data_IF_262532204950
#
_entry.id   IF_262532204950
#
_cell.length_a   1.000
_cell.length_b   1.000
_cell.length_c   1.000
_cell.angle_alpha   90.00
_cell.angle_beta   90.00
_cell.angle_gamma   90.00
#
_symmetry.space_group_name_H-M   'P 1'
#
loop_
_entity.id
_entity.type
_entity.pdbx_description
1 polymer ?
#
# COMPACT_ATOMS: atom_id res chain seq x y z
N UNK A 1 50.06 -19.41 59.72
CA UNK A 1 49.50 -18.82 58.30
C UNK A 1 48.29 -18.70 57.81
N UNK A 2 47.61 -17.58 57.93
CA UNK A 2 46.13 -18.49 57.25
C UNK A 2 46.18 -17.18 56.22
N UNK A 3 46.10 -18.54 54.73
CA UNK A 3 45.90 -17.99 53.84
C UNK A 3 44.74 -17.52 53.38
N UNK A 4 44.29 -16.36 53.16
CA UNK A 4 43.13 -15.55 52.45
C UNK A 4 43.06 -16.25 51.34
N UNK A 5 42.15 -16.92 50.43
CA UNK A 5 41.65 -16.53 49.29
C UNK A 5 41.11 -15.83 49.07
N UNK A 6 41.24 -14.90 48.37
CA UNK A 6 39.97 -14.11 48.26
C UNK A 6 39.07 -14.53 46.80
N UNK A 7 38.05 -15.21 47.09
CA UNK A 7 36.94 -15.70 45.70
C UNK A 7 36.49 -14.68 44.76
N UNK A 8 37.41 -14.32 43.83
CA UNK A 8 36.69 -13.12 43.01
C UNK A 8 35.17 -13.54 42.19
N UNK A 9 34.45 -12.92 42.99
CA UNK A 9 33.03 -13.39 42.14
C UNK A 9 32.70 -12.31 40.94
N UNK A 10 32.83 -12.91 39.91
CA UNK A 10 32.84 -12.38 38.90
C UNK A 10 31.27 -12.21 38.19
N UNK A 11 30.58 -11.57 38.83
CA UNK A 11 28.88 -11.12 38.38
C UNK A 11 29.00 -10.98 37.06
N UNK A 12 28.94 -11.45 36.22
CA UNK A 12 28.33 -11.61 34.43
C UNK A 12 27.48 -11.48 34.71
N UNK A 13 26.81 -9.72 34.33
CA UNK A 13 25.92 -9.09 34.55
C UNK A 13 25.52 -9.32 32.88
N UNK A 14 24.38 -10.35 32.32
CA UNK A 14 23.81 -10.31 31.21
C UNK A 14 22.96 -9.33 30.88
N UNK A 15 23.50 -8.43 30.37
CA UNK A 15 22.89 -7.18 29.86
C UNK A 15 21.77 -7.75 28.90
N UNK A 16 20.43 -7.98 29.37
CA UNK A 16 19.50 -8.74 27.97
C UNK A 16 19.59 -7.60 27.68
N UNK A 17 19.73 -6.87 26.22
CA UNK A 17 19.18 -6.48 25.34
C UNK A 17 17.73 -6.59 24.73
N UNK A 18 16.37 -5.82 25.18
CA UNK A 18 15.22 -5.81 24.78
C UNK A 18 15.37 -5.19 23.94
N UNK A 19 15.78 -5.77 22.47
CA UNK A 19 15.16 -5.31 21.20
C UNK A 19 13.61 -4.94 21.26
N UNK A 20 13.34 -3.60 21.04
CA UNK A 20 11.96 -3.09 20.49
C UNK A 20 11.54 -3.60 19.52
N UNK A 21 10.24 -4.22 19.17
CA UNK A 21 9.86 -4.73 17.78
C UNK A 21 9.90 -3.23 17.09
N UNK A 22 10.22 -3.61 16.05
CA UNK A 22 10.51 -2.37 15.27
C UNK A 22 8.98 -2.06 14.68
N UNK A 23 8.65 -0.81 14.78
CA UNK A 23 7.20 -0.41 14.17
C UNK A 23 7.57 -0.41 12.64
N UNK A 24 6.48 -0.81 12.28
CA UNK A 24 6.29 -0.50 10.76
C UNK A 24 6.28 0.91 10.58
N UNK A 25 6.85 1.09 9.77
CA UNK A 25 6.97 2.73 8.96
C UNK A 25 6.30 2.97 7.34
N UNK A 26 5.57 3.87 7.62
CA UNK A 26 4.99 4.48 6.09
C UNK A 26 6.20 4.25 5.23
N UNK A 27 6.54 3.36 3.91
CA UNK A 27 7.41 3.77 3.21
C UNK A 27 6.60 3.90 1.61
N UNK A 28 7.02 4.95 0.77
CA UNK A 28 6.92 5.40 -0.23
C UNK A 28 7.81 4.35 -0.85
N UNK A 29 6.99 3.58 -2.28
CA UNK A 29 7.50 2.81 -3.17
C UNK A 29 8.33 3.81 -4.43
N UNK A 30 9.43 3.86 -4.41
CA UNK A 30 10.39 4.20 -5.41
C UNK A 30 9.75 3.90 -6.82
N UNK A 31 10.37 4.47 -7.96
CA UNK A 31 10.06 3.83 -9.28
C UNK A 31 11.11 3.01 -9.37
N UNK A 32 10.97 1.86 -11.12
CA UNK A 32 11.57 0.76 -10.72
C UNK A 32 12.16 0.08 -10.22
N UNK A 33 11.26 -0.14 -8.83
CA UNK A 33 11.74 -1.17 -8.14
C UNK A 33 11.11 -2.42 -8.17
N UNK A 34 11.19 -3.62 -7.92
CA UNK A 34 10.47 -4.90 -8.33
C UNK A 34 8.88 -5.30 -7.57
N UNK A 35 8.95 -4.37 -6.34
CA UNK A 35 7.62 -4.21 -5.45
C UNK A 35 6.91 -3.32 -6.00
N UNK A 36 7.08 -2.23 -6.64
CA UNK A 36 6.37 -1.45 -7.08
C UNK A 36 5.53 -1.91 -8.37
N UNK A 37 6.37 -2.72 -9.23
CA UNK A 37 5.86 -3.39 -10.25
C UNK A 37 4.94 -4.64 -9.95
N UNK A 38 5.10 -5.50 -8.84
CA UNK A 38 4.53 -6.35 -7.81
C UNK A 38 3.21 -5.86 -7.74
N UNK A 39 2.77 -4.66 -7.42
CA UNK A 39 1.51 -4.08 -6.28
C UNK A 39 1.06 -3.40 -7.91
N UNK A 40 1.67 -2.89 -8.73
CA UNK A 40 0.73 -2.22 -9.79
C UNK A 40 0.29 -3.15 -10.86
N UNK A 41 1.14 -4.25 -11.21
CA UNK A 41 0.60 -5.52 -12.23
C UNK A 41 -0.96 -5.95 -11.67
N UNK A 42 -1.02 -6.20 -9.98
CA UNK A 42 -2.02 -6.97 -9.08
C UNK A 42 -3.42 -6.16 -9.30
N UNK A 43 -2.89 -4.42 -9.82
CA UNK A 43 -3.79 -3.52 -9.75
C UNK A 43 -4.43 -3.34 -11.34
N UNK A 44 -3.34 -3.09 -12.12
CA UNK A 44 -3.51 -3.44 -13.69
C UNK A 44 -4.65 -4.46 -14.11
N UNK A 45 -4.58 -5.25 -13.72
CA UNK A 45 -5.04 -6.66 -14.12
C UNK A 45 -6.49 -6.44 -13.93
N UNK A 46 -6.93 -5.97 -12.09
CA UNK A 46 -8.07 -5.82 -11.67
C UNK A 46 -8.67 -4.41 -12.72
N UNK A 47 -8.12 -3.58 -13.19
CA UNK A 47 -8.66 -2.41 -13.69
C UNK A 47 -8.93 -2.71 -15.15
N UNK A 48 -8.05 -3.77 -15.47
CA UNK A 48 -8.38 -3.78 -16.97
C UNK A 48 -9.34 -5.07 -17.59
N UNK A 49 -9.80 -5.81 -16.10
CA UNK A 49 -10.62 -6.53 -16.52
C UNK A 49 -12.21 -5.69 -16.34
N UNK A 50 -12.11 -4.83 -15.48
CA UNK A 50 -13.31 -3.81 -15.16
C UNK A 50 -13.41 -3.14 -16.13
N UNK A 51 -12.68 -1.81 -16.78
CA UNK A 51 -12.42 -1.69 -18.08
C UNK A 51 -12.74 -2.07 -19.19
N UNK A 52 -12.25 -3.53 -19.43
CA UNK A 52 -12.04 -4.03 -20.53
C UNK A 52 -11.14 -3.42 -21.34
N UNK A 53 -10.35 -2.59 -21.18
CA UNK A 53 -9.44 -2.19 -21.89
C UNK A 53 -7.72 -2.32 -21.38
N UNK A 54 -6.81 -1.77 -22.07
CA UNK A 54 -5.57 -1.72 -21.48
C UNK A 54 -5.30 -0.38 -21.17
N UNK A 55 -4.61 -0.44 -19.64
CA UNK A 55 -3.99 0.77 -19.48
C UNK A 55 -2.93 0.80 -18.78
N UNK A 56 -2.34 2.18 -18.43
CA UNK A 56 -1.43 2.49 -17.75
C UNK A 56 -1.57 3.62 -16.61
N UNK A 57 -1.16 3.65 -15.40
CA UNK A 57 -1.26 4.41 -14.55
C UNK A 57 -0.48 5.48 -14.67
N UNK A 58 -1.10 6.82 -14.24
CA UNK A 58 -0.46 7.99 -13.70
C UNK A 58 -0.50 7.66 -11.92
N UNK A 59 0.84 7.80 -11.29
CA UNK A 59 0.57 6.98 -9.72
C UNK A 59 0.34 8.38 -9.22
N UNK A 60 -0.17 8.61 -8.12
CA UNK A 60 -0.31 9.58 -7.21
C UNK A 60 0.57 9.57 -5.68
N UNK A 61 -0.11 8.19 -5.51
CA UNK A 61 0.81 7.64 -3.89
C UNK A 61 0.69 6.16 -4.29
N UNK A 62 1.99 5.45 -3.87
CA UNK A 62 2.20 4.10 -3.30
C UNK A 62 2.76 4.35 -2.37
N UNK A 63 2.33 3.61 -1.15
CA UNK A 63 3.00 3.91 -0.30
C UNK A 63 2.64 2.14 0.52
N UNK A 64 3.63 1.81 1.25
CA UNK A 64 3.91 0.44 2.15
C UNK A 64 3.75 0.74 3.51
N UNK A 65 3.09 -0.03 4.12
CA UNK A 65 3.07 -0.20 6.24
C UNK A 65 2.97 -1.46 6.33
N UNK A 66 4.01 -2.28 6.68
CA UNK A 66 3.96 -3.66 6.60
C UNK A 66 3.65 -4.07 6.05
N UNK A 67 2.58 -5.32 6.26
CA UNK A 67 2.09 -5.87 4.83
C UNK A 67 1.05 -5.12 4.00
N UNK A 68 1.15 -4.16 4.48
CA UNK A 68 -0.31 -3.31 3.75
C UNK A 68 0.11 -2.39 2.79
N UNK A 69 -0.31 -2.15 1.54
CA UNK A 69 -0.25 -1.36 0.89
C UNK A 69 -1.39 -0.39 0.35
N UNK A 70 -0.91 0.90 0.08
CA UNK A 70 -1.78 1.77 -0.42
C UNK A 70 -1.63 2.25 -1.82
N UNK A 71 -2.11 2.25 -3.32
CA UNK A 71 -2.20 2.71 -4.40
C UNK A 71 -3.51 3.75 -4.92
N UNK A 72 -3.04 5.01 -4.75
CA UNK A 72 -3.94 6.05 -5.62
C UNK A 72 -3.50 6.17 -6.51
N UNK A 73 -4.12 5.94 -7.76
CA UNK A 73 -4.01 5.80 -8.85
C UNK A 73 -4.70 6.74 -10.16
N UNK A 74 -4.33 6.91 -11.36
CA UNK A 74 -5.15 7.54 -12.07
C UNK A 74 -5.28 6.77 -13.03
N UNK A 75 -5.92 5.84 -13.75
CA UNK A 75 -6.19 5.32 -14.93
C UNK A 75 -5.79 6.11 -16.21
N UNK A 76 -5.03 5.55 -17.04
CA UNK A 76 -4.91 5.96 -18.19
C UNK A 76 -4.45 5.23 -19.79
N UNK A 77 -5.12 6.00 -20.99
CA UNK A 77 -4.72 4.92 -21.88
C UNK A 77 -3.52 4.67 -22.23
N UNK A 78 -2.97 3.54 -22.87
CA UNK A 78 -1.08 3.51 -23.18
C UNK A 78 -0.35 4.39 -23.74
N UNK A 79 -1.43 5.62 -24.37
CA UNK A 79 -0.72 6.48 -24.85
C UNK A 79 -0.44 7.63 -23.92
N UNK A 80 -0.94 7.15 -22.59
CA UNK A 80 -0.81 8.62 -21.62
C UNK A 80 -2.46 9.41 -21.47
N UNK A 81 -3.01 9.33 -22.64
CA UNK A 81 -4.13 10.15 -22.32
C UNK A 81 -5.69 10.06 -21.55
N UNK A 82 -6.27 10.75 -20.94
CA UNK A 82 -7.48 10.33 -20.15
C UNK A 82 -8.30 9.12 -21.14
N UNK A 83 -8.71 8.38 -20.01
CA UNK A 83 -9.98 7.68 -20.44
C UNK A 83 -11.15 7.79 -20.56
N UNK A 84 -11.74 7.98 -21.93
CA UNK A 84 -13.44 7.98 -22.33
C UNK A 84 -13.83 6.66 -21.63
N UNK A 85 -14.67 6.80 -20.69
CA UNK A 85 -15.08 5.98 -19.27
C UNK A 85 -16.54 5.51 -20.26
N UNK A 86 -17.31 6.01 -20.81
CA UNK A 86 -18.08 6.08 -21.81
C UNK A 86 -18.19 4.63 -23.12
N UNK A 87 -16.77 5.10 -23.42
CA UNK A 87 -16.34 3.44 -24.11
C UNK A 87 -16.10 2.32 -23.73
N UNK A 88 -15.84 2.11 -22.35
CA UNK A 88 -15.36 1.24 -21.44
C UNK A 88 -16.79 0.50 -20.89
N UNK A 89 -16.57 -0.52 -20.35
CA UNK A 89 -17.54 -1.83 -20.06
C UNK A 89 -18.58 -1.14 -18.70
N UNK A 90 -17.68 -0.16 -18.05
CA UNK A 90 -18.31 0.45 -16.88
C UNK A 90 -19.32 2.06 -17.55
N UNK A 91 -19.56 1.80 -18.56
CA UNK A 91 -20.21 3.54 -19.21
C UNK A 91 -21.35 3.67 -18.66
N UNK A 92 -22.67 2.57 -18.63
CA UNK A 92 -23.72 2.60 -17.44
C UNK A 92 -23.59 3.31 -16.43
N UNK A 93 -22.53 3.25 -15.79
CA UNK A 93 -22.54 3.36 -13.94
C UNK A 93 -22.00 4.62 -13.53
N UNK A 94 -20.91 4.87 -15.11
CA UNK A 94 -20.07 6.44 -15.11
C UNK A 94 -20.78 7.37 -15.19
N UNK A 95 -20.68 8.57 -13.92
CA UNK A 95 -21.19 9.72 -13.97
C UNK A 95 -20.14 10.73 -14.28
N UNK A 96 -20.07 11.00 -15.41
CA UNK A 96 -19.14 12.09 -15.32
C UNK A 96 -18.62 13.51 -14.62
N UNK A 97 -20.26 14.13 -13.79
CA UNK A 97 -20.35 14.94 -13.51
C UNK A 97 -19.85 14.59 -11.66
N UNK A 98 -20.05 13.50 -11.00
CA UNK A 98 -19.85 12.81 -9.66
C UNK A 98 -18.66 12.45 -9.91
N UNK A 99 -18.15 11.39 -10.84
CA UNK A 99 -17.58 10.15 -10.28
C UNK A 99 -16.02 11.17 -10.49
N UNK A 100 -15.01 10.51 -9.83
CA UNK A 100 -13.63 11.04 -10.19
C UNK A 100 -12.61 10.13 -11.28
N UNK A 101 -11.66 10.44 -11.37
CA UNK A 101 -10.87 9.62 -12.59
C UNK A 101 -9.59 8.92 -11.84
N UNK A 102 -9.92 8.83 -10.33
CA UNK A 102 -9.37 8.02 -9.68
C UNK A 102 -9.26 6.56 -9.34
N UNK A 103 -8.26 5.80 -8.94
CA UNK A 103 -8.74 4.51 -8.17
C UNK A 103 -7.95 4.45 -7.02
N UNK A 104 -8.18 3.82 -6.34
CA UNK A 104 -7.90 3.72 -4.86
C UNK A 104 -7.87 2.19 -4.51
N UNK A 105 -6.75 1.87 -4.30
CA UNK A 105 -6.73 0.27 -3.90
C UNK A 105 -5.71 -0.17 -2.56
N UNK A 106 -6.16 -0.47 -1.98
CA UNK A 106 -5.72 -1.31 -0.39
C UNK A 106 -5.37 -2.34 -0.55
N UNK A 107 -4.26 -3.06 -0.75
CA UNK A 107 -3.79 -4.42 -0.64
C UNK A 107 -2.78 -5.18 0.73
N UNK A 108 -3.00 -6.61 0.73
CA UNK A 108 -1.98 -7.27 1.84
C UNK A 108 -1.03 -7.69 0.81
N UNK A 109 0.14 -7.97 2.08
CA UNK A 109 0.90 -9.33 1.14
C UNK A 109 0.66 -10.43 1.89
N UNK A 110 0.67 -11.51 1.74
CA UNK A 110 0.25 -12.91 1.72
C UNK A 110 1.70 -13.76 1.86
N UNK A 111 2.40 -13.49 2.14
CA UNK A 111 4.13 -14.54 2.07
C UNK A 111 4.66 -13.65 0.84
N UNK A 112 4.58 -14.21 -0.30
CA UNK A 112 5.64 -12.59 -1.38
C UNK A 112 4.56 -12.12 -1.93
N UNK A 113 3.38 -12.58 -2.46
CA UNK A 113 1.98 -12.24 -3.45
C UNK A 113 1.52 -10.58 -2.43
N UNK A 114 1.20 -10.23 -3.55
CA UNK A 114 0.41 -8.91 -3.35
C UNK A 114 -1.04 -9.39 -3.41
N UNK A 115 -2.25 -8.91 -2.58
CA UNK A 115 -3.89 -9.24 -2.92
C UNK A 115 -4.47 -8.12 -2.52
N UNK A 116 -5.49 -7.49 -3.57
CA UNK A 116 -6.50 -6.65 -3.01
C UNK A 116 -7.39 -7.16 -1.77
N UNK A 117 -7.39 -5.85 -0.81
CA UNK A 117 -8.43 -6.35 -0.33
C UNK A 117 -9.49 -5.55 -0.24
N UNK A 118 -9.18 -4.17 -0.42
CA UNK A 118 -10.54 -3.14 -0.78
C UNK A 118 -10.05 -2.54 -2.20
N UNK A 119 -11.30 -1.69 -2.82
CA UNK A 119 -11.33 -1.28 -4.05
C UNK A 119 -12.12 -0.17 -4.10
N UNK A 120 -11.40 1.26 -4.46
CA UNK A 120 -12.75 2.53 -4.85
C UNK A 120 -12.38 2.61 -6.32
N UNK A 121 -13.18 2.26 -6.89
CA UNK A 121 -13.39 2.98 -8.36
C UNK A 121 -13.89 3.86 -8.50
N UNK A 122 -13.05 4.86 -9.15
CA UNK A 122 -13.86 6.64 -9.59
C UNK A 122 -14.66 6.84 -8.56
N UNK A 123 -14.17 6.60 -7.20
CA UNK A 123 -15.29 7.18 -6.13
C UNK A 123 -15.61 8.57 -6.12
N UNK A 124 -16.48 9.28 -5.60
CA UNK A 124 -17.15 10.44 -5.26
C UNK A 124 -16.24 11.27 -4.13
N UNK A 125 -16.29 9.82 -2.95
CA UNK A 125 -16.00 10.63 -2.19
C UNK A 125 -14.58 9.81 -1.45
N UNK A 126 -13.98 10.52 -0.39
CA UNK A 126 -12.64 10.17 -0.08
C UNK A 126 -13.01 8.89 0.97
N UNK A 127 -12.91 7.72 0.18
CA UNK A 127 -13.00 6.39 0.90
C UNK A 127 -12.01 5.86 1.52
N UNK A 128 -11.03 6.20 1.68
CA UNK A 128 -9.83 5.82 2.61
C UNK A 128 -9.92 6.03 4.06
N UNK A 129 -10.89 6.94 4.44
CA UNK A 129 -10.94 7.00 5.89
C UNK A 129 -12.07 6.31 6.66
N UNK A 130 -12.47 4.84 5.86
CA UNK A 130 -13.37 4.15 6.45
C UNK A 130 -12.89 3.14 6.58
N UNK A 131 -11.52 2.89 5.21
CA UNK A 131 -10.24 2.19 5.62
C UNK A 131 -9.61 2.24 6.39
N UNK A 132 -9.19 3.69 7.32
CA UNK A 132 -8.47 3.85 8.27
C UNK A 132 -8.92 2.90 9.28
N UNK A 133 -10.34 3.18 9.95
CA UNK A 133 -11.08 2.54 11.02
C UNK A 133 -11.18 0.93 10.58
N UNK A 134 -11.59 1.04 9.54
CA UNK A 134 -11.95 -0.70 9.38
C UNK A 134 -10.59 -1.70 9.16
N UNK A 135 -9.93 -1.17 9.06
CA UNK A 135 -8.32 -2.05 9.59
C UNK A 135 -7.34 -1.38 9.53
N UNK A 136 -7.70 -0.67 10.76
CA UNK A 136 -6.87 -0.50 11.82
C UNK A 136 -5.38 0.49 11.17
N UNK A 137 -5.73 1.28 9.95
CA UNK A 137 -4.65 1.53 9.70
C UNK A 137 -3.91 3.06 10.14
N UNK A 138 -2.77 3.83 10.02
CA UNK A 138 -2.37 4.52 10.06
C UNK A 138 -2.65 5.78 9.08
N UNK A 139 -3.22 6.97 9.49
CA UNK A 139 -3.57 7.92 8.35
C UNK A 139 -2.62 8.15 7.20
N UNK A 140 -1.43 8.14 7.92
CA UNK A 140 -0.18 8.70 7.02
C UNK A 140 -0.25 8.02 5.82
N UNK A 141 -0.81 6.67 5.65
CA UNK A 141 -0.74 5.77 4.95
C UNK A 141 -1.30 6.17 3.37
N UNK A 142 -2.47 6.77 3.55
CA UNK A 142 -3.06 7.16 2.71
C UNK A 142 -3.06 8.72 2.26
N UNK A 143 -2.86 9.64 2.64
CA UNK A 143 -2.36 10.94 2.49
C UNK A 143 -1.76 11.38 0.96
N UNK A 144 -2.50 11.59 0.45
CA UNK A 144 -1.86 11.96 -1.44
C UNK A 144 -1.81 13.55 -0.82
N UNK A 145 -0.42 13.95 -0.87
CA UNK A 145 -0.07 15.10 -1.18
C UNK A 145 -0.29 16.01 -2.59
#
# INVERSE_FOLDING_TARGET
MVSRRELLIILVGAAASFSAPAQAQITLIERGTPERTAILDVVRASVQRQLGIKVVFQVERLAVFGDWAFAGLRPRTEAGSRIDYRRTLIAKDFDPEQDSDTVHVLLRRKDTAWAIVDEAFLPTDVVWVEWEKKYKLPRELFLVE
#
